data_IF_451799704340
#
_entry.id   IF_451799704340
#
_cell.length_a   1.000
_cell.length_b   1.000
_cell.length_c   1.000
_cell.angle_alpha   90.00
_cell.angle_beta   90.00
_cell.angle_gamma   90.00
#
_symmetry.space_group_name_H-M   'P 1'
#
loop_
_entity.id
_entity.type
_entity.pdbx_description
1 polymer ?
#
# COMPACT_ATOMS: atom_id res chain seq x y z
N UNK A 1 -22.97 -22.57 -13.70
CA UNK A 1 -22.69 -22.79 -12.42
C UNK A 1 -22.37 -21.81 -12.14
N UNK A 2 -22.93 -20.66 -11.13
CA UNK A 2 -22.38 -19.70 -10.26
C UNK A 2 -21.63 -20.02 -9.00
N UNK A 3 -20.33 -20.00 -9.30
CA UNK A 3 -19.99 -20.22 -8.31
C UNK A 3 -20.33 -18.85 -7.14
N UNK A 4 -20.61 -18.98 -5.99
CA UNK A 4 -20.92 -17.99 -4.78
C UNK A 4 -19.42 -17.92 -4.20
N UNK A 5 -18.88 -16.40 -4.33
CA UNK A 5 -18.01 -16.12 -3.54
C UNK A 5 -17.56 -16.08 -1.84
N UNK A 6 -17.23 -16.83 -1.39
CA UNK A 6 -17.50 -16.32 -0.17
C UNK A 6 -17.66 -15.21 0.74
N UNK A 7 -18.80 -14.85 1.41
CA UNK A 7 -18.24 -13.69 2.46
C UNK A 7 -17.77 -14.18 3.52
N UNK A 8 -16.72 -13.40 3.60
CA UNK A 8 -15.52 -13.18 4.70
C UNK A 8 -16.46 -12.34 5.90
N UNK A 9 -16.79 -12.32 7.33
CA UNK A 9 -16.79 -12.07 8.48
C UNK A 9 -16.23 -10.15 8.40
N UNK A 10 -16.69 -9.69 9.05
CA UNK A 10 -16.55 -8.30 9.39
C UNK A 10 -15.71 -8.33 10.54
N UNK A 11 -14.49 -8.66 10.81
CA UNK A 11 -13.46 -8.71 11.54
C UNK A 11 -13.36 -7.35 12.46
N UNK A 12 -13.73 -7.06 13.16
CA UNK A 12 -13.60 -5.65 14.69
C UNK A 12 -11.67 -6.00 14.05
N UNK A 13 -11.34 -4.28 13.57
CA UNK A 13 -10.13 -4.05 13.64
C UNK A 13 -9.26 -4.87 14.95
N UNK A 14 -8.24 -5.11 15.14
CA UNK A 14 -7.18 -5.21 16.43
C UNK A 14 -6.31 -3.80 16.28
N UNK A 15 -6.76 -3.08 15.79
CA UNK A 15 -6.10 -1.65 15.56
C UNK A 15 -6.76 -0.93 16.07
N UNK A 16 -6.20 0.06 17.15
CA UNK A 16 -7.04 1.26 17.24
C UNK A 16 -7.52 2.24 16.61
N UNK A 17 -8.46 2.93 15.96
CA UNK A 17 -9.19 3.71 15.62
C UNK A 17 -8.29 5.15 15.85
N UNK A 18 -7.25 5.86 14.99
CA UNK A 18 -7.28 6.87 15.11
C UNK A 18 -8.01 8.14 15.16
N UNK A 19 -7.75 9.47 16.21
CA UNK A 19 -9.31 10.15 16.78
C UNK A 19 -9.02 11.01 14.92
N UNK A 20 -9.25 10.84 14.33
CA UNK A 20 -9.41 12.39 12.86
C UNK A 20 -9.32 13.40 13.43
N UNK A 21 -10.81 13.99 14.50
CA UNK A 21 -10.97 14.98 14.83
C UNK A 21 -9.03 16.01 15.09
N UNK A 22 -8.32 15.14 15.07
CA UNK A 22 -7.17 16.08 15.79
C UNK A 22 -6.26 15.76 14.75
N UNK A 23 -6.20 15.56 13.47
CA UNK A 23 -5.38 15.36 12.08
C UNK A 23 -6.10 16.56 11.09
N UNK A 24 -4.85 16.57 10.82
CA UNK A 24 -4.97 17.99 9.46
C UNK A 24 -5.83 17.34 8.44
N UNK A 25 -7.41 18.23 8.11
CA UNK A 25 -7.81 18.17 7.14
C UNK A 25 -8.11 17.01 5.67
N UNK A 26 -6.82 17.57 5.70
CA UNK A 26 -6.28 15.95 3.89
C UNK A 26 -5.69 15.06 4.95
N UNK A 27 -4.85 15.10 5.28
CA UNK A 27 -4.72 13.51 6.23
C UNK A 27 -6.16 12.92 6.89
N UNK A 28 -7.16 13.58 7.55
CA UNK A 28 -8.06 13.33 7.77
C UNK A 28 -9.33 12.43 6.68
N UNK A 29 -9.01 13.29 5.45
CA UNK A 29 -9.91 13.16 4.30
C UNK A 29 -9.05 11.36 3.93
N UNK A 30 -7.82 11.32 4.01
CA UNK A 30 -6.48 10.29 3.29
C UNK A 30 -7.62 9.31 4.07
N UNK A 31 -7.46 9.06 5.28
CA UNK A 31 -7.29 8.21 6.27
C UNK A 31 -8.94 7.48 6.22
N UNK A 32 -9.85 8.27 6.00
CA UNK A 32 -11.48 7.77 5.90
C UNK A 32 -11.37 7.07 4.47
N UNK A 33 -10.56 7.69 3.40
CA UNK A 33 -10.78 7.14 1.83
C UNK A 33 -9.83 5.59 2.32
N UNK A 34 -9.05 5.60 3.13
CA UNK A 34 -8.03 4.28 3.70
C UNK A 34 -9.13 3.02 3.84
N UNK A 35 -9.84 3.82 5.26
CA UNK A 35 -11.10 2.67 5.90
C UNK A 35 -12.14 2.68 4.81
N UNK A 36 -12.52 3.29 3.85
CA UNK A 36 -13.76 3.06 2.70
C UNK A 36 -13.07 1.98 1.56
N UNK A 37 -12.07 2.25 1.51
CA UNK A 37 -11.01 1.33 0.36
C UNK A 37 -11.41 1.94 -1.11
N UNK A 38 -11.15 3.85 -0.77
CA UNK A 38 -11.03 4.73 -1.49
C UNK A 38 -9.57 5.04 -2.29
N UNK A 39 -8.80 4.54 -3.11
CA UNK A 39 -7.57 5.18 -3.56
C UNK A 39 -7.08 6.58 -2.59
N UNK A 40 -6.11 6.50 -2.15
CA UNK A 40 -5.27 7.78 -1.94
C UNK A 40 -4.19 7.92 -2.89
N UNK A 41 -4.07 9.33 -3.21
CA UNK A 41 -2.79 9.85 -3.97
C UNK A 41 -1.69 10.13 -2.73
N UNK A 42 -0.77 9.66 -2.43
CA UNK A 42 0.41 9.73 -2.07
C UNK A 42 1.59 10.63 -2.95
N UNK A 43 2.27 11.59 -2.67
CA UNK A 43 3.33 12.49 -3.53
C UNK A 43 4.59 11.98 -2.52
N UNK A 44 5.72 11.84 -2.54
CA UNK A 44 7.07 12.15 -2.18
C UNK A 44 7.45 13.59 -2.48
N UNK A 45 8.26 13.52 -1.48
CA UNK A 45 8.83 14.83 -1.34
C UNK A 45 9.96 14.82 -3.06
N UNK A 46 9.69 16.04 -3.65
CA UNK A 46 10.32 16.96 -4.82
C UNK A 46 11.57 16.05 -5.85
N UNK A 47 12.59 16.19 -4.37
CA UNK A 47 14.33 16.04 -4.04
C UNK A 47 14.44 14.71 -4.19
N UNK A 48 12.96 13.75 -3.85
CA UNK A 48 13.00 12.16 -3.58
C UNK A 48 13.20 11.66 -4.97
N UNK A 49 12.07 10.84 -5.28
CA UNK A 49 11.62 10.85 -6.65
C UNK A 49 10.84 11.20 -7.30
N UNK A 50 9.78 12.22 -6.52
CA UNK A 50 9.38 12.98 -7.09
C UNK A 50 8.16 12.74 -8.11
N UNK A 51 7.70 11.89 -7.07
CA UNK A 51 6.87 10.77 -7.89
C UNK A 51 5.40 11.05 -7.27
N UNK A 52 4.33 9.73 -7.58
CA UNK A 52 3.15 10.00 -6.84
C UNK A 52 2.18 8.22 -6.86
N UNK A 53 2.43 7.95 -6.11
CA UNK A 53 1.38 6.82 -6.16
C UNK A 53 0.01 6.56 -5.77
N UNK A 54 -0.72 5.77 -6.42
CA UNK A 54 -1.85 5.24 -6.01
C UNK A 54 -2.07 4.05 -4.67
N UNK A 55 -2.31 5.07 -3.53
CA UNK A 55 -2.40 3.66 -2.52
C UNK A 55 -3.68 2.96 -1.94
N UNK A 56 -4.07 2.19 -1.22
CA UNK A 56 -5.14 1.71 -0.88
C UNK A 56 -4.94 0.51 0.45
N UNK A 57 -5.59 0.48 1.50
CA UNK A 57 -5.48 -0.78 2.55
C UNK A 57 -5.75 -2.19 1.67
N UNK A 58 -4.66 -2.76 2.28
CA UNK A 58 -4.52 -4.23 1.64
C UNK A 58 -5.53 -4.71 2.18
N UNK A 59 -6.68 -4.85 3.13
CA UNK A 59 -7.05 -5.50 3.59
C UNK A 59 -8.95 -4.75 2.85
N UNK A 60 -8.71 -3.59 2.27
CA UNK A 60 -10.10 -2.69 1.39
C UNK A 60 -9.82 -2.88 0.01
N UNK A 61 -8.59 -3.84 -0.30
CA UNK A 61 -8.41 -3.83 -2.30
C UNK A 61 -9.21 -4.90 -2.45
N UNK A 62 -10.50 -4.52 -3.60
CA UNK A 62 -10.74 -5.30 -4.25
C UNK A 62 -10.65 -5.48 -5.75
N UNK A 63 -11.03 -5.82 -6.46
CA UNK A 63 -10.69 -6.39 -8.43
C UNK A 63 -10.67 -5.15 -9.15
N UNK A 64 -11.79 -4.27 -8.17
CA UNK A 64 -11.89 -2.80 -9.55
C UNK A 64 -11.16 -2.02 -9.04
N UNK A 65 -10.50 -1.89 -8.28
CA UNK A 65 -9.11 -0.57 -7.51
C UNK A 65 -7.98 -1.77 -8.61
N UNK A 66 -7.84 -2.93 -8.12
CA UNK A 66 -6.71 -3.15 -8.56
C UNK A 66 -6.58 -3.25 -10.27
N UNK A 67 -7.74 -3.68 -10.93
CA UNK A 67 -7.57 -3.23 -11.98
C UNK A 67 -7.44 -1.62 -12.72
N UNK A 68 -8.21 -0.57 -11.58
CA UNK A 68 -7.90 0.79 -11.59
C UNK A 68 -6.42 0.65 -11.63
N UNK A 69 -5.53 -0.11 -10.40
CA UNK A 69 -3.83 0.56 -10.53
C UNK A 69 -2.86 -0.39 -11.53
N UNK A 70 -3.80 -1.39 -12.25
CA UNK A 70 -2.90 -2.09 -13.43
C UNK A 70 -3.20 -1.32 -14.73
N UNK A 71 -3.89 -0.48 -14.73
CA UNK A 71 -4.36 0.22 -15.86
C UNK A 71 -4.02 1.90 -15.72
N UNK A 72 -4.14 2.69 -14.64
CA UNK A 72 -3.50 3.83 -14.63
C UNK A 72 -2.26 4.29 -14.14
N UNK A 73 -1.67 3.09 -13.37
CA UNK A 73 -0.07 3.06 -12.80
C UNK A 73 1.03 2.20 -13.91
N UNK A 74 2.39 2.30 -13.32
CA UNK A 74 3.32 1.63 -13.80
C UNK A 74 2.95 -0.01 -13.86
N UNK A 75 1.58 -0.47 -12.99
CA UNK A 75 1.52 -1.93 -13.47
C UNK A 75 2.22 -3.20 -12.40
N UNK A 76 3.32 -2.05 -11.58
CA UNK A 76 4.12 -3.30 -10.64
C UNK A 76 3.86 -2.79 -9.52
N UNK A 77 2.72 -3.96 -8.82
CA UNK A 77 1.76 -3.65 -8.06
C UNK A 77 2.78 -4.22 -6.85
N UNK A 78 2.86 -3.34 -5.90
CA UNK A 78 3.71 -3.26 -4.91
C UNK A 78 3.21 -3.28 -3.25
N UNK A 79 3.26 -4.67 -2.64
CA UNK A 79 2.71 -5.02 -1.43
C UNK A 79 3.39 -4.65 -0.38
N UNK A 80 3.00 -3.12 0.56
CA UNK A 80 3.63 -2.98 1.64
C UNK A 80 3.38 -3.29 3.07
N UNK A 81 4.16 -4.37 3.35
CA UNK A 81 4.54 -5.11 4.77
C UNK A 81 4.77 -4.55 5.65
N UNK A 82 4.71 -4.29 6.99
CA UNK A 82 5.26 -4.54 8.03
C UNK A 82 6.60 -5.69 8.55
N UNK A 83 7.60 -5.23 9.06
CA UNK A 83 8.51 -6.24 9.04
C UNK A 83 8.17 -7.69 10.25
N UNK A 84 6.69 -7.73 10.97
CA UNK A 84 6.26 -8.70 11.46
C UNK A 84 5.88 -9.87 10.50
N UNK A 85 5.07 -9.14 9.34
CA UNK A 85 4.53 -10.09 8.54
C UNK A 85 5.52 -10.62 7.24
N UNK A 86 6.65 -9.38 6.98
CA UNK A 86 8.13 -10.19 6.09
C UNK A 86 8.65 -11.15 6.85
N UNK A 87 8.21 -11.61 8.10
CA UNK A 87 9.45 -12.20 8.61
C UNK A 87 8.48 -13.60 9.01
N UNK A 88 6.90 -13.41 9.37
CA UNK A 88 5.91 -14.15 9.51
C UNK A 88 6.30 -15.22 7.98
N UNK A 89 6.08 -14.64 6.83
CA UNK A 89 5.87 -14.60 5.56
C UNK A 89 7.67 -15.26 4.91
N UNK A 90 8.38 -15.79 5.72
CA UNK A 90 9.45 -15.70 5.19
C UNK A 90 10.28 -15.03 4.11
N UNK A 91 10.11 -13.83 3.76
CA UNK A 91 10.35 -13.03 2.93
C UNK A 91 12.01 -12.37 2.83
N UNK A 92 12.75 -13.06 2.21
CA UNK A 92 14.13 -12.62 2.00
C UNK A 92 13.98 -11.42 0.95
N UNK A 93 15.23 -10.46 1.01
CA UNK A 93 15.49 -9.46 0.02
C UNK A 93 15.63 -10.11 -1.23
N UNK A 94 14.91 -9.19 -2.13
CA UNK A 94 15.01 -9.67 -3.21
C UNK A 94 16.65 -9.99 -4.18
N UNK A 95 17.26 -9.24 -3.83
CA UNK A 95 18.95 -9.17 -4.04
C UNK A 95 19.48 -9.30 -2.54
N UNK A 96 21.20 -9.90 -2.51
CA UNK A 96 21.99 -10.30 -1.47
C UNK A 96 22.03 -8.63 -1.15
N UNK A 97 22.64 -7.35 -1.77
CA UNK A 97 22.95 -6.34 -1.77
C UNK A 97 22.21 -5.33 -2.99
N UNK A 98 21.51 -4.65 -2.50
CA UNK A 98 20.43 -3.64 -2.80
C UNK A 98 21.28 -2.11 -3.09
N UNK A 99 21.13 -2.01 -4.41
CA UNK A 99 22.49 -0.87 -5.04
C UNK A 99 20.92 0.04 -5.82
N UNK A 100 20.02 -0.15 -5.52
CA UNK A 100 18.76 0.86 -6.21
C UNK A 100 19.11 2.39 -5.52
N UNK A 101 19.14 3.18 -5.83
CA UNK A 101 19.59 4.43 -6.01
C UNK A 101 18.48 5.17 -4.29
N UNK A 102 17.63 4.58 -3.92
CA UNK A 102 16.55 5.12 -2.80
C UNK A 102 16.46 3.82 -2.06
N UNK A 103 17.10 2.82 -2.10
CA UNK A 103 17.15 1.70 -1.31
C UNK A 103 15.80 0.87 -0.83
N UNK A 104 14.83 0.98 -1.82
CA UNK A 104 13.70 0.31 -1.64
C UNK A 104 13.98 -0.76 -1.47
N UNK A 105 13.25 -1.70 -0.24
CA UNK A 105 13.04 -2.93 0.38
C UNK A 105 12.25 -4.15 -0.64
N UNK A 106 12.96 -4.11 -1.83
CA UNK A 106 12.27 -5.35 -2.42
C UNK A 106 12.54 -6.67 -2.11
N UNK A 107 11.35 -7.24 -1.61
CA UNK A 107 11.55 -9.03 -1.03
C UNK A 107 11.63 -10.02 -2.40
N UNK A 108 11.56 -10.97 -2.49
CA UNK A 108 11.27 -11.70 -3.93
C UNK A 108 9.29 -11.68 -3.98
N UNK A 109 9.54 -11.84 -5.24
CA UNK A 109 7.40 -11.63 -5.24
C UNK A 109 7.36 -12.65 -5.39
N UNK A 110 6.22 -13.05 -4.86
CA UNK A 110 5.18 -13.84 -4.12
C UNK A 110 3.61 -14.12 -5.77
N UNK A 111 2.91 -15.14 -5.06
CA UNK A 111 1.74 -15.37 -5.53
C UNK A 111 1.25 -16.42 -4.35
N UNK A 112 -0.49 -16.52 -4.54
CA UNK A 112 -0.90 -17.25 -3.45
C UNK A 112 -0.40 -18.52 -3.91
N UNK A 113 -0.48 -19.69 -3.10
CA UNK A 113 -0.39 -21.33 -3.66
C UNK A 113 -1.49 -21.72 -4.75
N UNK A 114 -2.54 -21.29 -3.87
CA UNK A 114 -4.02 -21.61 -4.22
C UNK A 114 -5.25 -20.51 -4.55
N UNK A 115 -6.14 -20.74 -5.72
CA UNK A 115 -7.07 -19.91 -5.68
C UNK A 115 -6.77 -18.58 -6.85
N UNK A 116 -5.55 -19.46 -7.90
CA UNK A 116 -5.58 -18.20 -9.07
C UNK A 116 -5.37 -19.03 -9.89
N UNK A 117 -4.98 -18.32 -11.12
CA UNK A 117 -4.98 -19.22 -12.32
C UNK A 117 -3.71 -18.83 -13.29
N UNK A 118 -3.04 -17.73 -13.51
CA UNK A 118 -1.97 -17.11 -13.72
C UNK A 118 -1.12 -16.56 -13.20
N UNK A 119 -2.05 -15.58 -11.85
CA UNK A 119 -1.74 -15.08 -11.13
C UNK A 119 -1.19 -13.21 -11.63
N UNK A 120 -1.12 -13.12 -12.75
CA UNK A 120 -1.19 -11.72 -13.15
C UNK A 120 -2.33 -10.94 -13.63
N UNK A 121 -3.78 -11.57 -13.90
CA UNK A 121 -5.05 -11.02 -13.06
C UNK A 121 -5.27 -10.21 -12.12
N UNK A 122 -6.36 -8.87 -12.60
CA UNK A 122 -6.68 -8.18 -11.34
C UNK A 122 -7.24 -9.20 -10.00
N UNK A 123 -7.81 -9.99 -10.65
CA UNK A 123 -8.47 -11.26 -9.38
C UNK A 123 -7.03 -12.21 -8.62
N UNK A 124 -6.54 -12.29 -9.68
CA UNK A 124 -5.56 -13.15 -9.03
C UNK A 124 -4.49 -12.29 -8.10
N UNK A 125 -4.60 -11.35 -8.45
CA UNK A 125 -3.33 -10.21 -7.44
C UNK A 125 -3.92 -9.72 -6.24
N UNK A 126 -5.11 -9.68 -6.55
CA UNK A 126 -6.07 -9.41 -5.07
C UNK A 126 -6.09 -10.43 -4.26
N UNK A 127 -6.31 -11.99 -4.74
CA UNK A 127 -6.37 -13.31 -4.05
C UNK A 127 -4.89 -13.35 -3.06
N UNK A 128 -4.01 -13.13 -3.96
CA UNK A 128 -2.57 -13.15 -3.38
C UNK A 128 -2.23 -12.08 -2.41
N UNK A 129 -2.68 -11.36 -2.58
CA UNK A 129 -2.38 -10.32 -1.12
C UNK A 129 -3.44 -10.56 0.07
N UNK A 130 -4.94 -11.16 -0.10
CA UNK A 130 -5.65 -11.43 0.84
C UNK A 130 -5.00 -12.43 1.28
N UNK A 131 -4.77 -13.51 0.54
CA UNK A 131 -4.07 -14.44 1.36
C UNK A 131 -2.47 -14.08 1.99
N UNK A 132 -1.38 -12.85 1.69
CA UNK A 132 -0.23 -12.71 1.99
C UNK A 132 -0.75 -11.87 3.57
N UNK A 133 -1.50 -11.12 3.76
CA UNK A 133 -2.64 -10.48 4.68
C UNK A 133 -3.21 -11.25 5.29
N UNK A 134 -3.75 -12.75 5.01
CA UNK A 134 -4.24 -13.38 6.33
C UNK A 134 -4.17 -13.57 7.85
N UNK A 135 -4.74 -13.34 8.58
CA UNK A 135 -4.43 -13.84 9.62
C UNK A 135 -4.03 -15.81 9.86
N UNK A 136 -2.69 -15.36 10.55
CA UNK A 136 -2.00 -16.78 10.45
C UNK A 136 -1.12 -17.65 9.48
N UNK A 137 -1.43 -16.65 7.98
CA UNK A 137 -0.75 -16.86 6.74
C UNK A 137 1.05 -16.76 7.34
N UNK A 138 1.68 -17.75 6.75
CA UNK A 138 2.31 -18.23 6.34
C UNK A 138 2.99 -19.07 5.28
N UNK A 139 4.69 -18.98 5.24
CA UNK A 139 5.62 -19.08 3.81
C UNK A 139 4.90 -20.30 2.91
N UNK A 140 4.17 -20.83 3.64
CA UNK A 140 3.11 -21.85 3.33
C UNK A 140 2.21 -22.18 2.14
N UNK A 141 1.25 -20.83 2.38
CA UNK A 141 0.30 -20.04 1.78
C UNK A 141 0.54 -19.35 0.37
N UNK A 142 2.09 -18.93 0.11
CA UNK A 142 2.39 -18.61 -1.11
C UNK A 142 3.51 -19.20 -1.66
N UNK A 143 3.94 -18.72 -3.01
CA UNK A 143 4.44 -19.48 -3.82
C UNK A 143 5.50 -18.29 -4.06
N UNK A 144 7.07 -18.71 -4.85
CA UNK A 144 7.75 -17.52 -5.36
C UNK A 144 8.42 -18.55 -6.54
N UNK A 145 8.53 -17.28 -7.73
CA UNK A 145 8.25 -15.81 -7.59
C UNK A 145 6.86 -15.85 -7.84
N UNK A 146 6.14 -14.40 -8.22
CA UNK A 146 5.13 -14.32 -8.62
C UNK A 146 4.48 -12.91 -9.17
N UNK A 147 3.48 -12.08 -8.63
CA UNK A 147 3.29 -11.09 -9.53
C UNK A 147 2.46 -10.04 -9.45
N UNK A 148 2.90 -9.88 -7.54
CA UNK A 148 3.28 -9.28 -6.13
C UNK A 148 4.31 -8.95 -6.20
N UNK A 149 4.45 -7.90 -5.63
CA UNK A 149 6.23 -7.41 -5.65
C UNK A 149 6.21 -6.54 -3.92
N UNK A 150 6.50 -7.63 -2.69
CA UNK A 150 6.13 -7.28 -1.47
C UNK A 150 7.45 -6.06 -1.15
N UNK A 151 7.04 -5.25 -0.24
CA UNK A 151 8.34 -4.62 0.28
C UNK A 151 8.55 -4.02 1.31
N UNK A 152 9.38 -3.82 2.01
CA UNK A 152 9.16 -4.43 3.95
C UNK A 152 9.64 -2.74 4.12
N UNK A 153 9.00 -2.38 5.08
CA UNK A 153 8.70 -0.88 5.71
C UNK A 153 10.01 -0.85 6.37
N UNK A 154 10.49 0.33 6.37
CA UNK A 154 11.22 0.23 7.59
C UNK A 154 10.87 0.45 9.06
N UNK A 155 11.65 0.07 9.78
CA UNK A 155 11.45 -0.11 11.20
C UNK A 155 10.98 1.42 11.52
N UNK A 156 10.17 2.66 12.02
CA UNK A 156 10.06 3.90 12.62
C UNK A 156 9.41 4.06 11.60
N UNK A 157 8.60 3.51 10.11
CA UNK A 157 7.56 4.23 9.41
C UNK A 157 8.07 5.25 8.95
N UNK A 158 7.65 6.32 8.82
CA UNK A 158 7.81 7.62 7.45
C UNK A 158 8.99 8.66 8.68
N UNK A 159 8.99 8.21 9.82
CA UNK A 159 10.04 9.50 10.52
C UNK A 159 11.57 8.90 10.58
N UNK A 160 11.24 7.26 10.16
CA UNK A 160 12.83 6.81 9.89
C UNK A 160 13.20 6.78 8.30
N UNK A 161 12.22 6.77 7.52
CA UNK A 161 12.48 6.95 5.50
C UNK A 161 10.80 7.10 5.05
N UNK A 162 11.54 8.56 4.82
CA UNK A 162 10.35 9.62 4.12
C UNK A 162 10.07 8.87 2.45
N UNK A 163 9.37 7.68 2.58
CA UNK A 163 9.19 6.58 1.31
C UNK A 163 7.38 6.14 1.12
N UNK A 164 7.08 6.32 0.26
CA UNK A 164 6.05 5.50 0.02
C UNK A 164 5.71 4.55 0.50
N UNK A 165 6.38 3.47 0.70
CA UNK A 165 6.04 1.97 1.12
C UNK A 165 5.79 2.35 2.72
N UNK A 166 6.67 3.53 3.57
CA UNK A 166 6.59 4.12 4.58
C UNK A 166 5.11 4.37 5.16
N UNK A 167 4.86 5.18 4.02
CA UNK A 167 3.74 6.72 4.02
C UNK A 167 2.22 5.41 3.93
N UNK A 168 2.36 4.27 2.95
CA UNK A 168 0.98 2.97 2.66
C UNK A 168 1.02 3.08 4.08
N UNK A 169 1.78 2.07 4.80
CA UNK A 169 2.00 1.55 6.09
C UNK A 169 0.96 1.99 6.82
N UNK A 170 1.91 3.32 7.41
CA UNK A 170 0.87 4.35 8.23
C UNK A 170 -0.11 4.66 7.73
N UNK A 171 -0.89 5.23 6.68
CA UNK A 171 -1.75 5.48 6.39
C UNK A 171 -2.90 4.37 6.99
N UNK A 172 -2.60 2.76 6.59
CA UNK A 172 -3.69 1.71 6.79
C UNK A 172 -3.35 1.70 8.62
N UNK A 173 -2.33 1.78 9.49
CA UNK A 173 -2.13 1.96 10.88
C UNK A 173 -3.44 3.23 11.20
N UNK A 174 -2.90 4.17 10.89
CA UNK A 174 -4.07 5.39 10.74
C UNK A 174 -5.47 5.44 10.62
N UNK A 175 -5.58 4.52 9.71
CA UNK A 175 -6.93 3.85 9.49
C UNK A 175 -7.56 3.18 10.31
N UNK A 176 -7.29 2.57 10.98
CA UNK A 176 -7.36 1.40 11.85
C UNK A 176 -7.31 0.15 11.66
N UNK A 177 -6.62 -0.07 10.30
CA UNK A 177 -6.62 -1.48 9.31
C UNK A 177 -5.01 -2.29 9.89
N UNK A 178 -4.89 -3.24 9.29
CA UNK A 178 -3.56 -3.92 9.26
C UNK A 178 -2.44 -3.09 8.78
N UNK A 179 -0.94 -3.58 9.10
CA UNK A 179 -0.29 -2.39 8.40
C UNK A 179 0.30 -2.98 7.61
N UNK A 180 -0.35 -2.78 6.63
CA UNK A 180 -0.38 -3.44 4.68
C UNK A 180 -1.39 -2.50 3.97
N UNK A 181 -0.27 -2.29 2.73
CA UNK A 181 -0.97 -1.72 2.21
C UNK A 181 -0.77 -1.96 0.53
N UNK A 182 -1.53 -1.73 -0.53
CA UNK A 182 -0.84 -1.73 -1.87
C UNK A 182 -0.93 -0.39 -2.51
N UNK A 183 0.19 -0.11 -3.30
CA UNK A 183 1.05 0.93 -4.05
C UNK A 183 0.92 0.89 -5.43
N UNK A 184 0.90 1.66 -6.44
CA UNK A 184 1.58 1.87 -7.57
C UNK A 184 1.25 3.01 -8.07
N UNK A 185 2.94 2.93 -9.30
CA UNK A 185 3.35 4.62 -9.33
C UNK A 185 2.33 5.02 -10.53
N UNK A 186 1.64 6.40 -10.45
CA UNK A 186 0.91 6.52 -11.54
C UNK A 186 1.85 7.28 -12.38
N UNK A 187 1.15 7.05 -13.64
CA UNK A 187 2.05 7.00 -15.00
C UNK A 187 0.95 7.58 -16.30
N UNK A 188 1.97 8.65 -16.96
CA UNK A 188 0.85 9.64 -17.99
C UNK A 188 0.61 7.93 -19.44
N UNK A 189 -0.46 8.48 -19.87
CA UNK A 189 -0.85 7.06 -21.35
C UNK A 189 0.32 7.01 -22.19
N UNK A 190 1.38 7.76 -22.09
CA UNK A 190 2.52 8.12 -22.78
C UNK A 190 3.82 6.94 -22.40
N UNK A 191 3.38 6.50 -20.98
CA UNK A 191 4.85 5.88 -20.20
C UNK A 191 5.53 6.62 -19.21
N UNK A 192 5.30 7.95 -19.52
CA UNK A 192 5.82 8.84 -18.70
C UNK A 192 5.47 8.80 -17.40
N UNK A 193 6.31 9.59 -16.28
CA UNK A 193 5.58 9.78 -14.83
C UNK A 193 4.70 10.55 -14.74
N UNK A 194 3.93 10.70 -14.10
CA UNK A 194 3.02 11.67 -13.73
C UNK A 194 3.61 12.90 -12.70
N UNK A 195 3.01 13.66 -12.82
CA UNK A 195 3.91 14.85 -11.43
C UNK A 195 2.90 16.31 -11.77
N UNK A 196 3.31 16.45 -10.65
CA UNK A 196 2.63 17.73 -10.30
C UNK A 196 1.13 18.04 -10.65
N UNK A 197 0.71 19.24 -11.52
CA UNK A 197 -1.12 19.34 -11.64
C UNK A 197 -1.00 18.47 -12.64
N UNK A 198 -0.81 17.35 -13.38
CA UNK A 198 -1.27 16.06 -13.94
C UNK A 198 -1.50 15.40 -12.64
N UNK A 199 -1.07 15.22 -11.70
CA UNK A 199 -1.36 14.25 -10.36
C UNK A 199 -2.72 15.11 -9.57
N UNK A 200 -2.83 16.50 -9.49
CA UNK A 200 -3.23 17.12 -8.70
C UNK A 200 -4.55 17.21 -9.64
N UNK A 201 -4.84 17.29 -11.06
CA UNK A 201 -6.07 16.95 -11.66
C UNK A 201 -6.18 15.34 -11.66
N UNK A 202 -5.50 14.49 -11.80
CA UNK A 202 -6.18 13.14 -11.55
C UNK A 202 -6.98 12.94 -10.35
N UNK A 203 -6.33 13.36 -9.26
CA UNK A 203 -6.95 12.75 -7.77
C UNK A 203 -8.18 13.60 -8.20
N UNK A 204 -8.74 14.85 -8.52
CA UNK A 204 -9.48 15.53 -8.39
C UNK A 204 -10.45 14.45 -9.34
N UNK A 205 -10.24 14.38 -10.89
CA UNK A 205 -11.22 13.90 -11.55
C UNK A 205 -11.58 12.14 -11.08
N UNK A 206 -10.86 11.75 -10.31
CA UNK A 206 -11.31 10.53 -9.60
C UNK A 206 -11.93 10.97 -8.06
N UNK A 207 -12.21 12.05 -7.73
CA UNK A 207 -12.34 11.82 -6.16
C UNK A 207 -11.12 11.49 -5.43
N UNK A 208 -10.40 11.32 -5.33
CA UNK A 208 -9.33 10.70 -4.55
C UNK A 208 -8.79 11.76 -3.72
N UNK A 209 -8.69 11.48 -2.01
CA UNK A 209 -7.47 12.44 -1.64
C UNK A 209 -6.16 12.46 -2.06
N UNK A 210 -5.70 13.63 -2.18
CA UNK A 210 -4.00 13.70 -2.45
C UNK A 210 -3.49 14.20 -1.10
N UNK A 211 -2.63 13.37 -0.73
CA UNK A 211 -1.72 13.91 0.39
C UNK A 211 -0.47 13.76 0.13
N UNK A 212 0.74 14.30 1.13
CA UNK A 212 2.35 14.19 0.70
C UNK A 212 3.09 13.48 2.08
N UNK A 213 3.88 12.60 1.73
CA UNK A 213 5.06 12.32 2.61
C UNK A 213 4.69 12.70 3.82
N UNK A 214 5.82 14.83 2.91
CA UNK A 214 5.74 15.83 3.91
C UNK A 214 4.59 16.21 5.27
N UNK A 215 3.40 16.12 4.84
CA UNK A 215 1.78 16.21 5.38
C UNK A 215 2.16 15.27 6.73
N UNK A 216 2.39 13.76 6.03
CA UNK A 216 2.07 12.68 6.96
C UNK A 216 3.44 12.54 8.25
N UNK A 217 4.45 13.11 7.39
CA UNK A 217 5.63 13.11 8.74
C UNK A 217 5.28 14.37 9.80
N UNK A 218 5.08 15.30 9.38
CA UNK A 218 4.78 16.43 9.85
C UNK A 218 3.35 15.98 11.00
N UNK A 219 2.22 15.69 11.10
CA UNK A 219 1.65 14.83 11.83
C UNK A 219 2.06 13.85 12.76
N UNK A 220 3.13 12.95 12.51
CA UNK A 220 4.03 12.10 13.22
C UNK A 220 4.73 12.58 14.43
N UNK A 221 5.31 13.49 13.79
CA UNK A 221 6.39 14.27 14.70
C UNK A 221 5.50 14.95 15.90
N UNK A 222 4.20 16.02 15.58
CA UNK A 222 3.53 16.49 16.32
C UNK A 222 3.01 15.72 17.45
N UNK A 223 2.46 14.46 16.74
CA UNK A 223 1.99 13.25 18.15
C UNK A 223 3.09 12.63 18.70
N UNK A 224 4.31 12.92 18.46
CA UNK A 224 5.14 12.35 19.48
C UNK A 224 6.00 13.21 20.21
N UNK A 225 5.69 14.40 19.81
CA UNK A 225 6.03 15.68 20.77
C UNK A 225 4.75 15.89 22.06
N UNK A 226 3.57 15.32 21.56
CA UNK A 226 2.54 15.68 22.80
C UNK A 226 2.61 14.14 23.76
N UNK A 227 3.03 13.00 23.15
CA UNK A 227 3.50 11.70 24.00
C UNK A 227 4.90 11.68 24.92
N UNK A 228 5.82 12.43 24.67
CA UNK A 228 6.86 12.89 25.37
C UNK A 228 6.69 13.90 26.33
#
# INVERSE_FOLDING_TARGET
MSQSVPSFPSSISRYPLSDTRRMPPRLARAVAAMRDGTPVVLMDDDDRENEADLIVAAERLDVDTMALLIRECSGIVCLCLDDATIARLELPPMVARNESRHGTAFTVSIEAREGISTGVSAADRVTTIRTAIAEGATAADIVRPGHVFPLRAAPGGVLARRGHTEGSVELAVLAGLKPAAVLCELMNPDGTMMRGEQVTRFARNHGMPLLTIEELVAYRQSEALVAA
#
